data_IF_375669096794
#
_entry.id   IF_375669096794
#
_cell.length_a   1.000
_cell.length_b   1.000
_cell.length_c   1.000
_cell.angle_alpha   90.00
_cell.angle_beta   90.00
_cell.angle_gamma   90.00
#
_symmetry.space_group_name_H-M   'P 1'
#
loop_
_entity.id
_entity.type
_entity.pdbx_description
1 polymer ?
#
# COMPACT_ATOMS: atom_id res chain seq x y z
N UNK A 1 12.94 3.58 11.67
CA UNK A 1 11.65 3.21 10.78
C UNK A 1 11.68 2.96 9.49
N UNK A 2 11.43 2.08 9.21
CA UNK A 2 11.21 1.67 7.60
C UNK A 2 10.37 2.11 7.01
N UNK A 3 9.02 1.46 7.19
CA UNK A 3 7.53 1.65 6.74
C UNK A 3 6.54 2.76 6.89
N UNK A 4 6.12 3.24 6.41
CA UNK A 4 5.12 4.41 6.61
C UNK A 4 3.75 4.27 5.70
N UNK A 5 2.41 4.53 6.54
CA UNK A 5 1.47 4.64 5.85
C UNK A 5 0.53 5.37 6.42
N UNK A 6 -1.07 6.10 5.98
CA UNK A 6 -1.95 6.66 6.36
C UNK A 6 -3.12 5.68 6.61
N UNK A 7 -3.97 5.85 6.77
CA UNK A 7 -5.20 5.26 6.74
C UNK A 7 -6.36 5.74 5.47
N UNK A 8 -7.00 4.79 5.08
CA UNK A 8 -7.52 6.08 3.75
C UNK A 8 -8.24 6.74 4.74
N UNK A 9 -8.83 6.99 5.39
CA UNK A 9 -9.87 7.95 6.00
C UNK A 9 -9.04 9.28 6.63
N UNK A 10 -7.84 9.43 6.41
CA UNK A 10 -6.48 10.16 6.51
C UNK A 10 -6.37 10.83 8.05
N UNK A 11 -6.97 10.09 9.11
CA UNK A 11 -6.87 10.48 10.28
C UNK A 11 -5.66 9.81 11.17
N UNK A 12 -5.14 8.67 10.86
CA UNK A 12 -4.07 7.73 11.82
C UNK A 12 -2.87 7.67 10.48
N UNK A 13 -1.74 8.14 11.22
CA UNK A 13 -0.22 8.22 10.61
C UNK A 13 0.07 6.57 11.04
N UNK A 14 1.00 5.86 10.79
CA UNK A 14 1.33 4.17 10.72
C UNK A 14 2.59 4.25 10.10
N UNK A 15 3.85 3.39 11.08
CA UNK A 15 4.94 3.98 11.05
C UNK A 15 5.47 2.12 11.66
N UNK A 16 5.73 1.01 11.24
CA UNK A 16 6.71 0.10 11.26
C UNK A 16 8.56 -0.09 11.40
N UNK A 17 8.92 -0.27 12.73
CA UNK A 17 10.05 -0.94 12.35
C UNK A 17 10.80 -1.71 11.39
N UNK A 18 11.83 -1.35 10.83
CA UNK A 18 12.72 -2.59 10.10
C UNK A 18 13.07 -3.71 10.75
N UNK A 19 13.57 -3.73 12.10
CA UNK A 19 14.15 -4.56 12.84
C UNK A 19 13.45 -4.66 14.16
N UNK A 20 13.61 -5.44 14.96
CA UNK A 20 13.53 -5.31 16.67
C UNK A 20 14.01 -4.20 17.57
N UNK A 21 13.46 -3.62 18.41
CA UNK A 21 14.27 -2.28 18.56
C UNK A 21 15.10 -2.92 20.18
N UNK A 22 16.21 -1.92 20.47
CA UNK A 22 17.04 -3.08 21.53
C UNK A 22 16.78 -3.59 22.42
N UNK A 23 15.37 -2.82 23.15
CA UNK A 23 14.40 -3.56 24.40
C UNK A 23 13.81 -4.84 24.46
N UNK A 24 13.65 -5.10 22.62
CA UNK A 24 13.07 -6.37 22.41
C UNK A 24 13.54 -7.27 21.89
N UNK A 25 14.93 -6.63 21.13
CA UNK A 25 15.87 -7.56 20.68
C UNK A 25 16.68 -8.49 21.85
N UNK A 26 16.37 -7.78 22.94
CA UNK A 26 17.29 -8.35 24.45
C UNK A 26 16.84 -9.19 24.63
N UNK A 27 15.63 -9.63 24.46
CA UNK A 27 14.62 -10.54 25.57
C UNK A 27 14.02 -11.47 24.31
N UNK A 28 14.65 -12.87 25.01
CA UNK A 28 13.98 -13.91 23.73
C UNK A 28 12.70 -13.85 23.11
N UNK A 29 11.92 -14.07 24.11
CA UNK A 29 10.16 -13.83 23.87
C UNK A 29 9.91 -12.86 22.56
N UNK A 30 10.50 -11.78 22.62
CA UNK A 30 10.52 -10.52 22.02
C UNK A 30 11.63 -10.17 20.85
N UNK A 31 12.41 -11.16 20.41
CA UNK A 31 13.56 -11.07 19.56
C UNK A 31 13.58 -11.01 18.44
N UNK A 32 12.04 -11.26 17.41
CA UNK A 32 11.42 -11.39 15.98
C UNK A 32 10.57 -10.42 16.27
N UNK A 33 10.21 -9.72 17.76
CA UNK A 33 9.16 -8.24 17.62
C UNK A 33 9.56 -7.33 17.44
N UNK A 34 8.81 -6.51 15.69
CA UNK A 34 9.17 -5.26 15.59
C UNK A 34 8.26 -4.49 16.01
N UNK A 35 8.20 -3.28 16.24
CA UNK A 35 7.18 -2.36 16.38
C UNK A 35 6.48 -1.41 15.34
N UNK A 36 5.01 -1.28 15.77
CA UNK A 36 4.17 -0.70 14.73
C UNK A 36 3.78 0.40 15.97
N UNK A 37 3.97 2.27 15.02
CA UNK A 37 3.70 2.84 15.97
C UNK A 37 2.21 3.81 15.29
N UNK A 38 1.31 4.24 15.84
CA UNK A 38 0.06 4.73 15.27
C UNK A 38 0.12 6.16 15.59
N UNK A 39 -0.34 7.22 15.01
CA UNK A 39 -0.20 8.00 15.90
C UNK A 39 -1.99 9.06 15.10
N UNK A 40 -2.73 9.41 15.99
CA UNK A 40 -4.02 10.08 15.23
C UNK A 40 -3.48 11.58 15.08
N UNK A 41 -3.43 11.94 13.67
CA UNK A 41 -3.12 13.27 13.54
C UNK A 41 -4.12 14.45 14.32
N UNK A 42 -5.04 14.84 14.42
CA UNK A 42 -5.67 15.61 15.31
C UNK A 42 -5.12 15.71 17.04
N UNK A 43 -5.25 14.95 17.03
CA UNK A 43 -4.94 15.04 18.89
C UNK A 43 -3.50 14.77 18.79
N UNK A 44 -2.71 13.48 18.37
CA UNK A 44 -1.37 13.38 18.15
C UNK A 44 -0.88 12.46 19.12
N UNK A 45 -2.34 11.54 19.46
CA UNK A 45 -2.23 10.39 20.70
C UNK A 45 -1.66 9.36 19.61
N UNK A 46 -0.60 8.23 20.74
CA UNK A 46 0.42 7.74 20.02
C UNK A 46 0.43 6.26 20.61
N UNK A 47 0.24 5.17 19.89
CA UNK A 47 -0.21 3.57 20.32
C UNK A 47 1.09 3.01 19.66
N UNK A 48 1.34 2.02 20.33
CA UNK A 48 2.56 1.18 19.96
C UNK A 48 1.96 -0.63 19.89
N UNK A 49 2.27 -0.85 18.92
CA UNK A 49 1.56 -2.50 18.81
C UNK A 49 3.06 -3.41 18.22
N UNK A 50 2.77 -4.80 18.69
CA UNK A 50 3.78 -5.55 18.83
C UNK A 50 3.62 -6.26 17.27
N UNK A 51 4.53 -6.42 16.04
CA UNK A 51 4.44 -7.63 15.09
C UNK A 51 5.13 -8.33 15.17
N UNK A 52 5.06 -9.56 14.98
CA UNK A 52 5.77 -10.46 14.63
C UNK A 52 6.27 -11.27 13.46
N UNK A 53 7.69 -11.03 13.64
CA UNK A 53 8.11 -11.66 12.12
C UNK A 53 8.43 -13.14 11.90
N UNK A 54 8.42 -13.79 10.84
CA UNK A 54 7.99 -15.27 10.85
C UNK A 54 9.10 -15.83 9.94
N UNK A 55 9.25 -15.20 8.62
CA UNK A 55 9.91 -15.72 7.81
C UNK A 55 11.45 -14.69 7.06
N UNK A 56 10.80 -13.68 7.51
CA UNK A 56 11.78 -12.57 6.95
C UNK A 56 12.53 -12.19 8.17
N UNK A 57 13.87 -11.10 7.74
CA UNK A 57 15.12 -11.03 8.82
C UNK A 57 14.79 -9.51 9.35
N UNK A 58 13.26 -9.30 8.99
CA UNK A 58 13.09 -7.41 9.03
C UNK A 58 11.47 -7.21 8.08
N UNK A 59 10.78 -6.11 8.46
CA UNK A 59 10.18 -5.51 7.32
C UNK A 59 10.91 -4.31 6.40
N UNK A 60 10.05 -3.89 5.07
CA UNK A 60 10.39 -2.83 4.66
C UNK A 60 9.18 -1.63 4.19
N UNK A 61 8.12 -1.96 4.27
CA UNK A 61 6.96 -1.43 4.00
C UNK A 61 5.70 -1.62 4.79
N UNK A 62 4.59 -0.48 5.39
CA UNK A 62 3.52 -1.44 5.32
C UNK A 62 2.33 -0.16 4.23
N UNK A 63 1.62 -0.86 4.49
CA UNK A 63 0.16 0.10 3.67
C UNK A 63 -1.27 -0.52 4.05
N UNK A 64 -2.01 0.79 4.04
CA UNK A 64 -3.03 0.47 4.26
C UNK A 64 -4.31 0.21 3.75
N UNK A 65 -4.52 -1.08 4.06
CA UNK A 65 -5.86 -1.80 3.96
C UNK A 65 -7.20 -0.93 3.73
N UNK A 66 -7.34 -0.34 5.03
CA UNK A 66 -8.56 0.38 5.91
C UNK A 66 -7.86 1.03 7.30
N UNK A 67 -8.38 1.44 8.09
CA UNK A 67 -8.39 1.92 9.31
C UNK A 67 -7.98 1.16 10.48
N UNK A 68 -7.71 -0.28 10.08
CA UNK A 68 -7.29 -0.99 11.46
C UNK A 68 -6.64 -2.46 10.61
N UNK A 69 -6.83 -2.51 9.18
CA UNK A 69 -5.92 -3.72 8.75
C UNK A 69 -4.79 -2.98 7.69
N UNK A 70 -3.66 -3.66 7.60
CA UNK A 70 -2.32 -3.12 6.51
C UNK A 70 -1.65 -4.81 6.02
N UNK A 71 -1.13 -4.44 5.09
CA UNK A 71 -0.30 -5.26 4.51
C UNK A 71 1.11 -4.46 4.74
N UNK A 72 2.06 -5.69 5.49
CA UNK A 72 3.53 -5.36 5.54
C UNK A 72 4.07 -6.73 5.07
N UNK A 73 5.66 -5.82 4.48
CA UNK A 73 6.16 -6.07 3.95
C UNK A 73 7.76 -6.95 4.40
N UNK A 74 7.42 -8.55 4.71
CA UNK A 74 8.38 -9.69 5.33
C UNK A 74 9.38 -9.84 4.40
N UNK A 75 10.72 -9.01 4.67
CA UNK A 75 12.06 -9.97 3.36
C UNK A 75 13.31 -10.01 4.16
N UNK A 76 13.92 -10.96 3.62
CA UNK A 76 15.63 -10.86 3.58
C UNK A 76 16.09 -10.05 3.06
N UNK A 77 17.24 -9.80 3.28
CA UNK A 77 18.90 -9.08 2.61
C UNK A 77 18.53 -10.10 0.97
N UNK A 78 18.67 -11.07 1.02
CA UNK A 78 18.55 -12.13 -0.77
C UNK A 78 17.98 -11.86 -1.76
N UNK A 79 18.77 -11.59 -2.79
CA UNK A 79 18.11 -11.48 -3.76
C UNK A 79 18.97 -10.61 -5.29
N UNK A 80 19.14 -9.95 -6.01
CA UNK A 80 19.61 -9.38 -7.12
C UNK A 80 20.36 -7.96 -6.27
N UNK A 81 21.45 -7.48 -6.51
CA UNK A 81 21.82 -6.22 -5.43
C UNK A 81 22.86 -6.83 -4.32
N UNK A 82 22.45 -8.25 -3.51
CA UNK A 82 23.20 -8.95 -2.86
C UNK A 82 23.81 -9.99 -3.19
N UNK A 83 24.01 -10.49 -4.51
CA UNK A 83 24.81 -11.49 -5.26
C UNK A 83 24.48 -12.58 -4.39
N UNK A 84 23.38 -13.59 -4.29
CA UNK A 84 22.47 -14.20 -4.28
C UNK A 84 20.92 -14.39 -4.52
N UNK A 85 20.45 -15.27 -4.62
CA UNK A 85 19.35 -15.81 -5.11
C UNK A 85 18.02 -15.30 -4.08
N UNK A 86 17.29 -14.52 -4.31
CA UNK A 86 16.19 -14.12 -3.70
C UNK A 86 15.62 -15.53 -3.13
N UNK A 87 15.00 -15.35 -1.62
CA UNK A 87 14.53 -16.50 -0.68
C UNK A 87 12.40 -16.10 0.02
N UNK A 88 13.14 -14.68 0.60
CA UNK A 88 11.69 -14.58 1.27
C UNK A 88 11.76 -12.97 0.76
N UNK A 89 10.59 -12.83 0.17
CA UNK A 89 9.95 -11.30 -0.11
C UNK A 89 8.11 -11.62 -0.20
N UNK A 90 7.93 -11.38 0.89
CA UNK A 90 6.30 -11.58 1.90
C UNK A 90 5.54 -10.61 2.20
N UNK A 91 4.54 -10.37 1.34
CA UNK A 91 3.39 -9.86 2.12
C UNK A 91 2.06 -10.19 3.49
N UNK A 92 2.20 -10.12 4.54
CA UNK A 92 1.32 -10.33 5.08
C UNK A 92 0.47 -8.95 5.79
N UNK A 93 -1.49 -9.92 5.98
CA UNK A 93 -1.99 -9.21 6.45
C UNK A 93 -1.72 -9.13 7.95
N UNK A 94 -2.10 -7.84 8.36
CA UNK A 94 -2.30 -7.72 9.96
C UNK A 94 -3.56 -7.00 10.04
N UNK A 95 -4.24 -6.70 11.94
CA UNK A 95 -5.25 -6.19 12.60
C UNK A 95 -4.80 -6.03 13.52
N UNK A 96 -5.32 -5.10 13.95
CA UNK A 96 -4.46 -3.71 14.85
C UNK A 96 -5.78 -3.52 15.88
N UNK A 97 -7.45 -3.86 15.04
CA UNK A 97 -8.37 -3.65 15.78
C UNK A 97 -8.55 -4.76 17.08
N UNK A 98 -8.85 -3.88 18.27
CA UNK A 98 -8.50 -4.70 19.44
C UNK A 98 -7.13 -4.93 19.58
N UNK A 99 -6.34 -4.79 19.11
CA UNK A 99 -5.34 -4.95 19.36
C UNK A 99 -4.81 -4.05 21.00
N UNK A 100 -4.07 -4.66 21.49
CA UNK A 100 -3.76 -4.09 22.95
C UNK A 100 -1.99 -3.27 22.84
N UNK A 101 -2.12 -1.85 23.26
CA UNK A 101 -1.50 -0.87 23.17
C UNK A 101 -0.36 -1.61 24.27
N UNK A 102 1.30 -1.63 23.39
CA UNK A 102 2.58 -1.96 24.28
C UNK A 102 3.34 -0.90 24.59
N UNK A 103 3.34 0.32 24.62
CA UNK A 103 3.13 1.81 24.68
C UNK A 103 4.39 1.35 25.80
N UNK A 104 4.03 0.79 27.08
CA UNK A 104 4.14 0.49 27.98
C UNK A 104 4.88 -0.75 28.67
N UNK A 105 4.37 -1.84 27.83
CA UNK A 105 5.34 -3.52 27.87
C UNK A 105 6.17 -3.90 27.10
N UNK A 106 7.23 -4.43 27.73
CA UNK A 106 8.14 -5.30 27.31
C UNK A 106 7.92 -6.68 27.67
N UNK A 107 8.84 -7.38 27.01
CA UNK A 107 9.20 -8.70 27.28
C UNK A 107 8.38 -9.53 27.08
N UNK A 108 7.86 -10.41 27.74
CA UNK A 108 6.56 -11.37 27.80
C UNK A 108 5.14 -10.70 27.69
N UNK A 109 5.12 -9.97 28.56
CA UNK A 109 4.02 -8.90 28.34
C UNK A 109 3.67 -8.49 26.95
N UNK A 110 4.76 -8.15 26.50
CA UNK A 110 4.50 -7.29 24.95
C UNK A 110 4.24 -8.38 23.97
N UNK A 111 5.18 -9.84 24.21
CA UNK A 111 5.25 -10.74 23.63
C UNK A 111 3.73 -11.21 23.20
N UNK A 112 2.68 -11.45 24.23
CA UNK A 112 1.55 -11.76 24.63
C UNK A 112 0.44 -11.36 23.84
N UNK A 113 1.06 -10.05 23.58
CA UNK A 113 -0.09 -8.57 22.92
C UNK A 113 0.35 -8.53 21.52
N UNK A 114 1.09 -9.23 20.90
CA UNK A 114 1.41 -8.99 19.71
C UNK A 114 -0.18 -8.99 18.63
N UNK A 115 0.21 -8.16 17.45
CA UNK A 115 -1.34 -8.20 16.40
C UNK A 115 -1.28 -9.29 15.89
N UNK A 116 -2.69 -9.94 15.41
CA UNK A 116 -2.82 -10.58 14.41
C UNK A 116 -2.43 -10.36 13.05
N UNK A 117 -1.55 -11.68 12.99
CA UNK A 117 -1.09 -11.79 11.73
C UNK A 117 -1.75 -12.72 10.42
N UNK A 118 -1.90 -12.58 9.44
CA UNK A 118 -2.41 -14.15 8.29
C UNK A 118 -1.37 -15.18 8.81
N UNK A 119 -1.80 -16.24 8.32
CA UNK A 119 -0.96 -17.79 8.38
C UNK A 119 -0.34 -17.73 7.09
N UNK A 120 -0.63 -17.37 6.44
CA UNK A 120 -0.63 -17.06 4.69
C UNK A 120 0.30 -16.16 4.55
N UNK A 121 1.66 -15.32 3.76
CA UNK A 121 1.38 -13.86 3.25
C UNK A 121 -0.19 -13.94 2.25
N UNK A 122 -0.29 -12.69 1.80
CA UNK A 122 -1.32 -12.14 1.20
C UNK A 122 -0.42 -12.54 -0.28
N UNK A 123 0.90 -12.03 -0.49
CA UNK A 123 2.01 -12.47 -1.63
C UNK A 123 2.94 -12.83 -0.90
N UNK A 124 3.33 -13.60 -2.25
CA UNK A 124 4.40 -14.52 -1.65
C UNK A 124 5.49 -13.67 -3.28
N UNK A 125 6.04 -12.78 -3.30
CA UNK A 125 6.61 -11.96 -4.02
C UNK A 125 7.80 -13.06 -5.56
N UNK A 126 8.54 -13.78 -4.67
CA UNK A 126 9.37 -14.91 -5.35
C UNK A 126 8.47 -16.24 -5.73
N UNK A 127 7.92 -16.36 -5.06
CA UNK A 127 6.92 -17.56 -5.87
C UNK A 127 5.75 -17.08 -6.84
N UNK A 128 5.95 -15.83 -6.72
CA UNK A 128 4.61 -14.85 -7.98
C UNK A 128 5.47 -14.66 -9.27
N UNK A 129 6.79 -13.84 -8.69
CA UNK A 129 7.10 -13.92 -10.52
C UNK A 129 8.12 -15.13 -10.68
N UNK A 130 8.59 -16.23 -10.19
CA UNK A 130 9.21 -17.18 -10.74
C UNK A 130 7.94 -17.77 -11.50
N UNK A 131 6.98 -17.80 -10.75
CA UNK A 131 5.57 -18.47 -11.68
C UNK A 131 5.28 -17.83 -13.33
N UNK A 132 5.58 -16.21 -13.01
CA UNK A 132 5.66 -15.53 -14.64
C UNK A 132 7.45 -15.42 -15.30
N UNK A 133 8.11 -16.58 -14.76
CA UNK A 133 9.09 -16.88 -15.33
C UNK A 133 10.72 -15.69 -15.26
N UNK A 134 10.74 -15.14 -13.87
CA UNK A 134 11.55 -14.14 -13.52
C UNK A 134 12.18 -15.16 -12.87
N UNK A 135 13.91 -15.89 -12.89
CA UNK A 135 14.64 -16.40 -12.31
C UNK A 135 15.25 -15.37 -10.95
N UNK A 136 15.26 -16.61 -9.76
CA UNK A 136 15.20 -15.59 -8.27
C UNK A 136 16.25 -14.85 -8.20
N UNK A 137 17.59 -15.01 -9.40
CA UNK A 137 18.75 -14.29 -8.94
C UNK A 137 18.74 -12.86 -9.78
N UNK A 138 17.44 -12.49 -10.28
CA UNK A 138 17.00 -11.68 -11.03
C UNK A 138 15.82 -10.75 -10.17
N UNK A 139 15.51 -11.15 -9.17
CA UNK A 139 14.43 -10.87 -8.22
C UNK A 139 15.39 -9.42 -7.35
N UNK A 140 14.87 -8.77 -7.40
CA UNK A 140 15.81 -7.81 -6.27
C UNK A 140 16.05 -8.18 -4.86
N UNK A 141 16.95 -7.64 -4.12
CA UNK A 141 17.19 -7.98 -2.34
C UNK A 141 16.11 -6.98 -1.76
N UNK A 142 16.10 -5.83 -2.19
CA UNK A 142 15.46 -4.81 -1.33
C UNK A 142 14.13 -4.58 -2.36
N UNK A 143 12.64 -5.11 -1.64
CA UNK A 143 11.82 -4.56 -2.18
C UNK A 143 11.16 -3.76 -0.70
N UNK A 144 11.25 -2.23 -1.38
CA UNK A 144 11.17 -1.52 -0.38
C UNK A 144 9.92 -0.28 -0.77
N UNK A 145 8.79 -0.80 -1.37
CA UNK A 145 7.89 0.17 -1.71
C UNK A 145 6.09 -0.88 -2.01
N UNK A 146 5.55 -0.13 -1.36
CA UNK A 146 3.86 -0.49 -1.44
C UNK A 146 2.70 0.28 -1.81
N UNK A 147 2.05 0.08 -2.61
CA UNK A 147 1.01 1.13 -3.18
C UNK A 147 -0.20 0.42 -3.54
N UNK A 148 -1.36 1.25 -2.93
CA UNK A 148 -2.53 0.50 -4.15
C UNK A 148 -2.31 1.24 -5.02
N UNK A 149 -2.93 0.75 -6.46
CA UNK A 149 -2.87 1.72 -7.70
C UNK A 149 -4.66 1.38 -7.90
N UNK A 150 -4.78 2.23 -9.11
CA UNK A 150 -5.84 2.25 -10.00
C UNK A 150 -7.00 0.61 -10.30
N UNK A 151 -7.68 0.59 -10.45
CA UNK A 151 -8.15 -0.43 -10.26
C UNK A 151 -8.32 -0.98 -12.34
N UNK A 152 -8.29 -2.11 -12.18
CA UNK A 152 -8.26 -2.47 -14.37
C UNK A 152 -9.28 -3.28 -14.17
N UNK A 153 -9.76 -3.12 -15.74
CA UNK A 153 -10.30 -4.45 -16.12
C UNK A 153 -10.08 -5.01 -16.99
N UNK A 154 -9.69 -5.95 -17.06
CA UNK A 154 -9.25 -7.63 -18.11
C UNK A 154 -10.26 -8.51 -18.20
N UNK A 155 -10.41 -9.33 -19.25
CA UNK A 155 -11.50 -9.89 -19.57
C UNK A 155 -12.85 -9.90 -19.07
N UNK A 156 -13.51 -8.49 -18.68
CA UNK A 156 -14.44 -8.42 -18.01
C UNK A 156 -14.50 -8.37 -16.56
N UNK A 157 -13.96 -8.67 -15.75
CA UNK A 157 -13.45 -8.60 -14.35
C UNK A 157 -12.35 -7.56 -14.23
N UNK A 158 -13.40 -7.10 -13.03
CA UNK A 158 -12.22 -5.94 -11.76
C UNK A 158 -11.40 -6.85 -11.26
N UNK A 159 -10.09 -5.72 -11.10
CA UNK A 159 -9.36 -6.09 -10.43
C UNK A 159 -8.25 -4.94 -9.64
N UNK A 160 -8.79 -4.96 -8.32
CA UNK A 160 -7.81 -4.04 -7.46
C UNK A 160 -6.22 -4.13 -7.77
N UNK A 161 -5.42 -2.90 -7.74
CA UNK A 161 -4.28 -3.33 -8.42
C UNK A 161 -2.72 -2.87 -6.83
N UNK A 162 -2.17 -3.60 -6.15
CA UNK A 162 -1.01 -3.89 -5.73
C UNK A 162 0.40 -3.70 -6.60
N UNK A 163 0.71 -2.33 -6.35
CA UNK A 163 2.14 -1.60 -6.54
C UNK A 163 3.04 -2.26 -5.92
N UNK A 164 4.20 -2.65 -6.12
CA UNK A 164 5.18 -3.36 -5.38
C UNK A 164 6.80 -3.02 -6.18
N UNK A 165 7.63 -2.22 -5.62
CA UNK A 165 9.03 -1.71 -6.18
C UNK A 165 9.30 -2.22 -5.35
N UNK A 166 10.87 -1.97 -5.81
CA UNK A 166 12.58 -2.19 -5.42
C UNK A 166 13.00 -0.76 -5.17
N UNK A 167 13.66 -0.75 -4.06
CA UNK A 167 14.99 0.24 -4.31
C UNK A 167 16.15 -0.40 -4.78
N UNK A 168 17.00 0.25 -5.27
CA UNK A 168 18.70 -0.30 -5.88
C UNK A 168 19.55 0.62 -5.36
N UNK A 169 19.56 1.63 -4.15
CA UNK A 169 20.37 2.39 -3.25
C UNK A 169 21.08 3.22 -4.42
N UNK A 170 20.65 3.47 -5.60
CA UNK A 170 21.19 4.39 -6.60
C UNK A 170 22.71 3.54 -7.56
N UNK A 171 22.42 2.14 -7.11
CA UNK A 171 23.87 1.64 -7.70
C UNK A 171 23.01 0.23 -8.75
N UNK A 172 22.56 0.98 -9.93
CA UNK A 172 22.32 0.46 -11.03
C UNK A 172 23.24 -0.58 -11.81
N UNK A 173 24.61 -0.89 -10.95
CA UNK A 173 25.50 -1.41 -11.42
C UNK A 173 25.59 -3.21 -11.22
N UNK A 174 25.57 -2.90 -9.25
CA UNK A 174 24.86 -4.24 -9.01
C UNK A 174 24.17 -4.49 -8.27
N UNK A 175 22.44 -3.77 -8.29
CA UNK A 175 21.33 -3.88 -7.96
C UNK A 175 20.36 -3.69 -8.90
N UNK A 176 20.96 -3.65 -10.24
CA UNK A 176 20.06 -3.24 -11.24
C UNK A 176 19.21 -2.38 -11.60
N UNK A 177 18.47 -2.12 -12.47
CA UNK A 177 17.27 -0.90 -12.71
C UNK A 177 16.50 -1.31 -11.41
N UNK A 178 15.51 -0.10 -11.03
CA UNK A 178 14.68 0.14 -10.00
C UNK A 178 12.80 -0.41 -10.99
N UNK A 179 12.91 -1.19 -10.59
CA UNK A 179 11.11 -2.34 -11.08
C UNK A 179 10.00 -1.91 -10.37
N UNK A 180 8.75 -1.81 -10.91
CA UNK A 180 8.18 -2.07 -10.42
C UNK A 180 7.29 -3.03 -11.20
N UNK A 181 6.58 -3.98 -10.28
CA UNK A 181 5.60 -4.81 -10.52
C UNK A 181 4.21 -4.81 -10.08
N UNK A 182 3.35 -5.00 -10.72
CA UNK A 182 1.28 -4.86 -10.33
C UNK A 182 0.70 -6.22 -10.55
N UNK A 183 0.44 -6.34 -9.46
CA UNK A 183 -0.47 -7.51 -8.94
C UNK A 183 -1.62 -7.63 -9.21
N UNK A 184 -2.93 -7.87 -9.39
CA UNK A 184 -4.01 -8.00 -9.74
C UNK A 184 -4.81 -9.01 -8.24
N UNK A 185 -6.20 -8.24 -7.76
CA UNK A 185 -6.53 -9.01 -6.87
C UNK A 185 -7.74 -8.85 -6.20
N UNK A 186 -8.87 -9.22 -6.06
CA UNK A 186 -10.03 -8.91 -5.96
C UNK A 186 -10.71 -9.06 -4.51
N UNK A 187 -12.05 -8.17 -4.26
CA UNK A 187 -12.01 -8.10 -2.94
C UNK A 187 -12.35 -9.84 -2.56
N UNK A 188 -12.66 -10.56 -2.93
CA UNK A 188 -12.53 -12.11 -2.13
C UNK A 188 -10.63 -12.39 -1.58
N UNK A 189 -9.99 -11.88 -2.02
CA UNK A 189 -8.72 -11.95 -1.47
C UNK A 189 -8.16 -10.88 -0.56
N UNK A 190 -8.63 -9.64 -0.66
CA UNK A 190 -8.53 -8.92 0.53
C UNK A 190 -9.53 -8.56 0.96
N UNK A 191 -10.00 -8.78 1.75
CA UNK A 191 -11.49 -8.28 2.24
C UNK A 191 -11.50 -7.44 2.90
N UNK A 192 -12.18 -6.12 3.18
CA UNK A 192 -12.35 -5.05 3.89
C UNK A 192 -11.15 -4.10 2.95
N UNK A 193 -10.58 -4.09 1.80
CA UNK A 193 -10.14 -3.34 0.94
C UNK A 193 -10.93 -1.75 0.65
N UNK A 194 -10.26 -0.85 0.99
CA UNK A 194 -10.63 0.71 0.57
C UNK A 194 -9.73 1.18 0.24
N UNK A 195 -10.30 1.99 -1.42
CA UNK A 195 -9.40 2.91 -2.23
C UNK A 195 -8.96 3.77 -1.64
N UNK A 196 -7.78 4.02 -1.74
CA UNK A 196 -7.10 5.38 -1.13
C UNK A 196 -7.17 6.35 -1.97
N UNK A 197 -7.76 6.38 -3.36
CA UNK A 197 -8.28 6.78 -4.65
C UNK A 197 -9.76 7.61 -4.03
N UNK A 198 -9.46 8.45 -3.58
CA UNK A 198 -10.87 9.58 -3.59
C UNK A 198 -11.21 9.56 -5.13
N UNK A 199 -12.32 9.23 -6.11
CA UNK A 199 -12.92 10.09 -7.21
C UNK A 199 -12.48 11.46 -7.04
N UNK A 200 -11.80 12.39 -7.49
CA UNK A 200 -11.66 13.54 -8.11
C UNK A 200 -12.38 13.97 -8.26
N UNK A 201 -13.38 14.67 -7.40
CA UNK A 201 -14.74 15.25 -8.00
C UNK A 201 -14.27 16.05 -9.28
N UNK A 202 -14.75 16.21 -10.47
CA UNK A 202 -14.81 16.84 -11.43
C UNK A 202 -15.40 18.34 -11.11
N UNK A 203 -15.93 18.93 -10.63
CA UNK A 203 -16.72 20.14 -10.12
C UNK A 203 -16.73 20.82 -11.34
N UNK A 204 -15.86 20.93 -11.99
CA UNK A 204 -15.28 21.86 -13.00
C UNK A 204 -15.87 21.29 -14.59
N UNK A 205 -15.81 20.15 -14.74
CA UNK A 205 -16.32 19.40 -15.78
C UNK A 205 -17.45 20.00 -16.14
N UNK A 206 -18.56 19.49 -15.44
CA UNK A 206 -19.92 19.46 -15.52
C UNK A 206 -20.42 21.06 -15.35
N UNK A 207 -20.10 22.26 -14.89
CA UNK A 207 -19.79 23.96 -14.76
C UNK A 207 -19.21 24.12 -16.18
N UNK A 208 -18.16 23.82 -17.26
CA UNK A 208 -17.81 24.08 -18.10
C UNK A 208 -18.59 23.62 -19.27
N UNK A 209 -19.17 22.33 -18.81
CA UNK A 209 -19.69 21.73 -20.13
C UNK A 209 -21.13 22.74 -20.21
N UNK A 210 -21.71 22.98 -19.27
CA UNK A 210 -23.26 23.48 -19.11
C UNK A 210 -23.14 24.22 -19.47
N UNK A 211 -21.58 25.55 -18.91
CA UNK A 211 -21.65 27.02 -19.18
C UNK A 211 -21.07 26.77 -20.66
N UNK A 212 -20.92 26.33 -21.47
CA UNK A 212 -20.18 25.86 -22.79
C UNK A 212 -21.71 25.84 -23.24
N UNK A 213 -21.77 24.63 -23.15
CA UNK A 213 -23.40 24.76 -23.99
C UNK A 213 -24.27 25.79 -23.88
N UNK A 214 -24.64 26.19 -22.82
CA UNK A 214 -25.33 27.80 -22.46
C UNK A 214 -24.63 28.78 -23.42
N UNK A 215 -23.42 28.62 -23.53
CA UNK A 215 -22.97 29.98 -24.38
C UNK A 215 -22.99 29.31 -25.93
N UNK A 216 -22.89 28.61 -26.30
CA UNK A 216 -23.44 28.13 -27.73
C UNK A 216 -24.74 28.51 -27.94
N UNK A 217 -25.61 27.73 -27.41
CA UNK A 217 -27.77 27.62 -27.31
C UNK A 217 -27.53 29.42 -27.18
N UNK A 218 -27.41 30.41 -26.42
CA UNK A 218 -27.33 31.66 -26.32
C UNK A 218 -27.00 31.90 -27.58
N UNK A 219 -26.00 31.98 -28.42
CA UNK A 219 -24.90 32.42 -29.66
C UNK A 219 -26.52 31.64 -31.20
N UNK A 220 -26.28 30.84 -30.81
CA UNK A 220 -27.52 29.97 -32.10
C UNK A 220 -28.72 30.71 -31.73
N UNK A 221 -29.11 31.16 -30.55
CA UNK A 221 -30.46 31.66 -30.37
C UNK A 221 -30.71 33.17 -30.47
N UNK A 222 -29.49 33.74 -30.62
CA UNK A 222 -29.83 35.25 -31.37
C UNK A 222 -29.24 35.11 -32.87
N UNK A 223 -29.02 34.41 -33.75
CA UNK A 223 -28.86 34.61 -34.89
C UNK A 223 -30.06 33.99 -35.52
N UNK A 224 -31.37 33.90 -35.01
CA UNK A 224 -32.92 33.80 -35.84
C UNK A 224 -33.29 35.48 -35.67
N UNK A 225 -32.31 35.63 -36.83
CA UNK A 225 -33.47 37.09 -37.62
C UNK A 225 -34.52 36.81 -38.02
N UNK A 226 -35.67 37.68 -37.11
CA UNK A 226 -37.46 37.37 -37.93
C UNK A 226 -37.04 37.68 -39.35
N UNK A 227 -37.52 37.27 -40.30
CA UNK A 227 -37.54 37.03 -41.93
C UNK A 227 -39.02 37.16 -41.97
N UNK A 228 -39.02 38.92 -42.18
CA UNK A 228 -40.44 39.27 -42.39
C UNK A 228 -40.76 39.22 -44.29
N UNK A 229 -41.12 37.89 -44.69
CA UNK A 229 -41.79 37.87 -45.35
C UNK A 229 -43.08 39.35 -46.59
N UNK A 230 -42.73 40.52 -46.91
CA UNK A 230 -44.14 40.92 -47.86
C UNK A 230 -44.21 40.35 -49.25
N UNK A 231 -45.55 40.23 -49.33
CA UNK A 231 -46.15 39.56 -50.61
C UNK A 231 -46.76 41.04 -51.30
N UNK A 232 -46.02 41.24 -52.45
CA UNK A 232 -46.77 42.20 -53.42
C UNK A 232 -46.61 41.62 -55.08
#
# INVERSE_FOLDING_TARGET
MEGLAITPDGKTLVGIMQAPLIQDAAVKSTANMVRIVTIDIATGATHEYGYKLTTGSGVSEIVAINDHQFLVDERDGKGLGDGSNAKVKQIFQIDIAGAADITNLNGDAAAAAMVGKSATPFLDLVAALKAHGIDAAQIPAKIEGLAFGQDVLTNGQLYHTLYVANDNDFDAKTAGSNQFYVFGFQDGDLPGFVSQFSAVPEPSTWAMMLSGFGLIGSLLRRSKRSVTVRFA
#
